data_IF_783354819545
#
_entry.id   IF_783354819545
#
_cell.length_a   1.000
_cell.length_b   1.000
_cell.length_c   1.000
_cell.angle_alpha   90.00
_cell.angle_beta   90.00
_cell.angle_gamma   90.00
#
_symmetry.space_group_name_H-M   'P 1'
#
loop_
_entity.id
_entity.type
_entity.pdbx_description
1 polymer ?
#
# COMPACT_ATOMS: atom_id res chain seq x y z
N UNK A 1 14.97 2.57 8.06
CA UNK A 1 14.01 2.37 7.17
C UNK A 1 12.21 2.56 7.33
N UNK A 2 11.36 3.01 6.27
CA UNK A 2 10.66 3.78 6.39
C UNK A 2 10.37 4.74 7.76
N UNK A 3 10.80 5.94 7.48
CA UNK A 3 11.15 7.06 8.88
C UNK A 3 9.88 8.08 8.38
N UNK A 4 9.33 8.45 9.64
CA UNK A 4 8.70 9.56 9.50
C UNK A 4 9.00 10.68 11.13
N UNK A 5 9.11 11.48 10.90
CA UNK A 5 9.18 12.44 12.31
C UNK A 5 8.18 13.71 12.19
N UNK A 6 7.25 13.73 12.85
CA UNK A 6 6.56 15.08 12.90
C UNK A 6 5.93 15.48 11.45
N UNK A 7 5.46 14.89 10.92
CA UNK A 7 5.31 15.09 9.25
C UNK A 7 4.14 15.66 9.39
N UNK A 8 4.06 16.63 8.82
CA UNK A 8 2.83 17.92 8.76
C UNK A 8 2.20 18.14 7.00
N UNK A 9 0.77 17.66 6.71
CA UNK A 9 0.94 18.31 5.14
C UNK A 9 -0.52 18.78 5.36
N UNK A 10 -1.00 19.87 4.67
CA UNK A 10 -1.96 20.68 4.15
C UNK A 10 -1.72 20.72 2.85
N UNK A 11 -3.44 20.88 2.24
CA UNK A 11 -3.63 21.23 1.14
C UNK A 11 -4.42 22.50 1.01
N UNK A 12 -3.76 23.79 0.16
CA UNK A 12 -4.31 24.86 0.88
C UNK A 12 -4.49 25.70 2.10
N UNK A 13 -5.47 25.21 2.30
CA UNK A 13 -6.18 25.78 3.69
C UNK A 13 -6.65 24.41 4.65
N UNK A 14 -6.54 23.26 3.79
CA UNK A 14 -7.51 21.56 4.69
C UNK A 14 -6.08 21.22 5.51
N UNK A 15 -5.96 20.93 6.13
CA UNK A 15 -5.17 19.84 7.14
C UNK A 15 -5.24 18.80 6.69
N UNK A 16 -4.57 17.54 6.57
CA UNK A 16 -4.60 16.43 5.91
C UNK A 16 -4.11 15.42 6.81
N UNK A 17 -2.11 15.80 7.21
CA UNK A 17 -1.32 15.30 8.16
C UNK A 17 -1.14 16.06 9.27
N UNK A 18 -1.09 15.51 10.27
CA UNK A 18 -1.14 16.39 11.85
C UNK A 18 -0.36 15.81 12.92
N UNK A 19 1.36 16.10 12.48
CA UNK A 19 2.22 15.34 13.65
C UNK A 19 2.12 13.92 13.72
N UNK A 20 2.03 13.32 12.32
CA UNK A 20 2.53 11.76 11.73
C UNK A 20 3.98 11.39 12.19
N UNK A 21 3.91 10.84 13.12
CA UNK A 21 5.42 9.95 13.35
C UNK A 21 5.54 8.47 12.88
N UNK A 22 5.88 7.55 12.36
CA UNK A 22 6.13 6.29 11.95
C UNK A 22 6.95 6.06 11.46
N UNK A 23 7.80 4.64 12.25
CA UNK A 23 8.78 3.86 11.70
C UNK A 23 8.57 2.73 11.21
N UNK A 24 8.85 2.20 10.16
CA UNK A 24 8.48 0.74 9.76
C UNK A 24 9.87 -0.30 9.66
N UNK A 25 10.29 -1.13 9.89
CA UNK A 25 11.41 -1.97 10.28
C UNK A 25 11.17 -3.02 9.55
N UNK A 26 12.91 -3.73 8.75
CA UNK A 26 12.73 -4.29 7.94
C UNK A 26 12.04 -5.79 7.98
N UNK A 27 11.31 -5.81 6.86
CA UNK A 27 10.19 -7.51 6.78
C UNK A 27 9.57 -6.88 7.60
N UNK A 28 8.90 -5.88 8.30
CA UNK A 28 8.10 -5.31 8.77
C UNK A 28 6.55 -5.35 7.47
N UNK A 29 5.37 -5.32 8.19
CA UNK A 29 3.84 -5.74 7.23
C UNK A 29 3.55 -4.58 8.46
N UNK A 30 3.12 -3.17 7.63
CA UNK A 30 2.50 -1.96 8.46
C UNK A 30 0.88 -2.08 7.39
N UNK A 31 0.07 -2.03 8.17
CA UNK A 31 -1.08 -1.87 7.61
C UNK A 31 -1.91 -0.33 7.99
N UNK A 32 -2.23 0.16 7.46
CA UNK A 32 -2.13 1.61 7.23
C UNK A 32 -4.28 1.79 7.25
N UNK A 33 -5.02 1.92 8.43
CA UNK A 33 -6.62 2.18 8.62
C UNK A 33 -6.48 2.97 8.99
N UNK A 34 -8.22 3.38 8.27
CA UNK A 34 -8.76 4.82 8.78
C UNK A 34 -10.02 4.87 7.58
N UNK A 35 -11.09 6.02 7.95
CA UNK A 35 -12.00 6.69 7.08
C UNK A 35 -11.55 6.95 5.93
N UNK A 36 -12.71 7.04 4.79
CA UNK A 36 -12.36 8.01 3.67
C UNK A 36 -11.96 9.24 4.26
N UNK A 37 -10.75 9.69 3.69
CA UNK A 37 -10.84 11.39 3.78
C UNK A 37 -9.55 11.47 4.56
N UNK A 38 -9.24 10.15 5.30
CA UNK A 38 -8.38 10.53 6.83
C UNK A 38 -6.64 10.84 6.63
N UNK A 39 -6.48 11.12 4.98
CA UNK A 39 -4.84 10.94 4.57
C UNK A 39 -4.33 10.38 4.04
N UNK A 40 -5.15 8.88 4.45
CA UNK A 40 -4.02 7.87 3.49
C UNK A 40 -3.50 7.50 2.73
N UNK A 41 -4.24 8.17 1.45
CA UNK A 41 -3.10 8.02 0.25
C UNK A 41 -2.09 9.12 0.26
N UNK A 42 -2.43 10.71 0.55
CA UNK A 42 -1.59 11.88 1.24
C UNK A 42 -0.32 11.09 1.48
N UNK A 43 -0.41 10.18 3.17
CA UNK A 43 0.73 9.89 3.46
C UNK A 43 1.70 8.70 2.52
N UNK A 44 1.11 8.05 1.97
CA UNK A 44 1.68 7.22 0.91
C UNK A 44 2.60 8.14 -0.39
N UNK A 45 1.73 8.72 -0.52
CA UNK A 45 2.61 10.51 -1.62
C UNK A 45 3.58 11.08 -0.57
N UNK A 46 3.42 10.90 0.27
CA UNK A 46 4.85 12.04 1.39
C UNK A 46 5.78 10.82 1.51
N UNK A 47 5.33 9.83 1.66
CA UNK A 47 6.39 8.60 1.72
C UNK A 47 6.67 8.30 0.06
N UNK A 48 6.18 8.50 -0.52
CA UNK A 48 6.85 8.30 -2.54
C UNK A 48 7.53 9.62 -2.80
N UNK A 49 7.48 10.24 -1.71
CA UNK A 49 8.18 11.67 -2.15
C UNK A 49 7.13 12.38 -3.69
N UNK A 50 5.91 12.01 -3.43
CA UNK A 50 5.62 12.65 -4.80
C UNK A 50 4.79 13.64 -4.38
N UNK A 51 4.28 14.26 -2.63
CA UNK A 51 4.61 15.34 -2.47
C UNK A 51 5.11 15.82 -1.28
N UNK A 52 5.55 17.20 -0.79
CA UNK A 52 7.02 17.24 0.21
C UNK A 52 5.84 18.04 1.45
N UNK A 53 5.83 17.39 2.31
CA UNK A 53 5.40 17.91 3.65
C UNK A 53 5.20 19.86 3.67
N UNK A 54 4.78 20.35 4.55
CA UNK A 54 5.21 21.35 4.82
C UNK A 54 6.43 21.23 6.13
N UNK A 55 6.16 20.69 7.28
CA UNK A 55 7.14 20.50 8.26
C UNK A 55 7.28 19.07 8.50
N UNK A 56 8.27 18.09 9.43
CA UNK A 56 8.90 17.37 9.69
C UNK A 56 9.98 16.81 8.40
N UNK A 57 10.51 15.37 8.78
CA UNK A 57 11.08 14.74 8.23
C UNK A 57 10.64 13.43 7.53
N UNK A 58 11.21 13.12 6.28
CA UNK A 58 10.60 11.25 5.70
C UNK A 58 12.32 10.96 5.27
N UNK A 59 12.53 9.73 5.92
CA UNK A 59 13.56 8.88 5.00
C UNK A 59 13.46 7.48 4.66
N UNK A 60 13.78 7.34 3.84
CA UNK A 60 13.44 6.14 2.96
C UNK A 60 14.98 5.21 3.20
N UNK A 61 15.11 3.85 3.66
CA UNK A 61 16.54 3.34 3.68
C UNK A 61 17.50 4.26 4.07
N UNK A 62 17.31 4.85 5.43
CA UNK A 62 18.12 6.19 6.23
C UNK A 62 18.64 6.99 5.04
N UNK A 63 17.78 7.09 3.74
CA UNK A 63 17.93 8.58 3.01
C UNK A 63 17.22 9.71 3.29
N UNK A 64 16.70 10.74 3.07
CA UNK A 64 16.09 12.18 3.15
C UNK A 64 15.49 12.10 1.91
N UNK A 65 13.95 12.01 2.18
CA UNK A 65 12.96 11.42 0.76
C UNK A 65 13.52 12.04 -0.73
N UNK A 66 13.70 13.89 -0.09
CA UNK A 66 14.09 15.07 -0.80
C UNK A 66 15.24 14.50 -1.91
N UNK A 67 16.43 13.42 -1.30
CA UNK A 67 17.47 13.04 -1.82
C UNK A 67 17.89 11.26 -2.52
N UNK A 68 16.80 11.17 -2.00
CA UNK A 68 16.26 9.47 -2.40
C UNK A 68 15.96 9.39 -3.56
N UNK A 69 17.26 8.19 -4.54
CA UNK A 69 17.60 8.10 -5.75
C UNK A 69 16.69 6.81 -6.52
N UNK A 70 16.99 5.53 -5.71
CA UNK A 70 16.69 4.55 -5.69
C UNK A 70 15.49 4.22 -5.58
N UNK A 71 14.28 4.87 -6.75
CA UNK A 71 13.13 4.40 -6.80
C UNK A 71 12.73 2.81 -7.04
N UNK A 72 14.06 2.66 -7.85
CA UNK A 72 13.62 0.73 -8.33
C UNK A 72 13.69 0.01 -6.73
N UNK A 73 13.94 0.21 -5.84
CA UNK A 73 13.95 -0.46 -4.34
C UNK A 73 12.81 -0.30 -4.10
N UNK A 74 11.52 0.68 -4.42
CA UNK A 74 9.95 0.61 -3.93
C UNK A 74 8.90 0.20 -4.96
N UNK A 75 8.10 -0.45 -4.61
CA UNK A 75 7.46 -1.30 -5.81
C UNK A 75 6.14 -0.74 -4.79
N UNK A 76 5.02 0.00 -6.08
CA UNK A 76 4.00 0.46 -6.23
C UNK A 76 2.72 0.23 -6.96
N UNK A 77 1.62 -0.17 -6.14
CA UNK A 77 0.34 -0.80 -6.25
C UNK A 77 -0.57 0.58 -5.90
N UNK A 78 -1.01 0.99 -7.01
CA UNK A 78 -2.07 2.35 -6.46
C UNK A 78 -3.59 1.57 -6.84
N UNK A 79 -4.70 1.94 -5.87
CA UNK A 79 -6.18 1.84 -6.21
C UNK A 79 -6.58 1.55 -7.64
N UNK A 80 -6.25 2.01 -8.53
CA UNK A 80 -6.11 2.40 -10.02
C UNK A 80 -5.55 1.42 -10.77
N UNK A 81 -5.08 0.99 -10.63
CA UNK A 81 -3.92 -0.18 -10.96
C UNK A 81 -4.26 -1.09 -12.15
N UNK A 82 -5.80 -2.22 -11.75
CA UNK A 82 -6.47 -2.78 -12.38
C UNK A 82 -7.20 -2.33 -13.50
N UNK A 83 -7.68 -0.80 -13.43
CA UNK A 83 -8.95 -0.40 -14.03
C UNK A 83 -8.00 0.31 -15.78
N UNK A 84 -6.77 0.64 -15.81
CA UNK A 84 -6.68 1.43 -16.96
C UNK A 84 -6.29 0.68 -17.83
N UNK A 85 -6.45 -0.82 -17.97
CA UNK A 85 -5.80 -2.06 -19.12
C UNK A 85 -6.91 -2.73 -19.67
N UNK A 86 -8.27 -2.13 -19.35
CA UNK A 86 -9.19 -2.81 -19.76
C UNK A 86 -10.20 -2.66 -21.71
N UNK A 87 -8.78 -1.89 -21.84
CA UNK A 87 -9.49 -1.54 -23.73
C UNK A 87 -7.58 -1.44 -24.27
N UNK A 88 -6.73 -1.60 -23.07
CA UNK A 88 -5.15 -2.56 -23.84
C UNK A 88 -4.87 -3.68 -24.42
N UNK A 89 -5.02 -4.15 -25.56
CA UNK A 89 -4.62 -5.73 -25.36
C UNK A 89 -3.20 -5.59 -25.16
N UNK A 90 -2.66 -5.57 -23.99
CA UNK A 90 -1.55 -6.00 -23.39
C UNK A 90 -1.58 -7.57 -22.87
N UNK A 91 -0.70 -8.51 -22.99
CA UNK A 91 -1.11 -10.27 -22.42
C UNK A 91 -0.38 -9.48 -20.54
N UNK A 92 -0.99 -10.63 -20.26
CA UNK A 92 -0.02 -10.48 -18.89
C UNK A 92 1.22 -10.15 -18.61
N UNK A 93 2.48 -10.93 -19.26
CA UNK A 93 3.61 -10.96 -19.10
C UNK A 93 4.47 -9.82 -19.80
N UNK A 94 3.40 -8.74 -20.63
CA UNK A 94 4.06 -7.15 -21.26
C UNK A 94 4.08 -6.60 -20.05
N UNK A 95 2.82 -6.69 -19.34
CA UNK A 95 2.46 -5.76 -18.33
C UNK A 95 2.92 -5.72 -16.98
N UNK A 96 3.73 -7.33 -16.79
CA UNK A 96 4.65 -6.98 -15.68
C UNK A 96 6.08 -7.03 -16.07
N UNK A 97 6.23 -7.16 -16.99
CA UNK A 97 7.91 -6.53 -18.08
C UNK A 97 7.84 -5.28 -17.72
N UNK A 98 7.08 -4.07 -17.74
CA UNK A 98 6.67 -2.81 -18.23
C UNK A 98 6.54 -2.20 -16.55
N UNK A 99 6.87 -2.80 -15.74
CA UNK A 99 7.08 -2.34 -14.48
C UNK A 99 8.82 -2.04 -14.29
N UNK A 100 9.33 -2.91 -14.98
CA UNK A 100 11.17 -3.07 -15.24
C UNK A 100 11.49 -1.85 -16.21
N UNK A 101 10.87 -1.16 -17.20
CA UNK A 101 10.73 0.25 -18.04
C UNK A 101 11.84 1.31 -16.94
N UNK A 102 11.62 1.35 -15.97
CA UNK A 102 11.72 2.66 -14.51
C UNK A 102 13.66 2.24 -14.45
N UNK A 103 13.68 1.07 -14.59
CA UNK A 103 15.00 0.72 -14.29
C UNK A 103 16.09 0.68 -15.07
N UNK A 104 15.52 1.18 -16.25
CA UNK A 104 16.22 1.25 -17.45
C UNK A 104 16.89 2.74 -17.77
N UNK A 105 17.99 3.09 -17.77
CA UNK A 105 18.26 4.84 -18.60
C UNK A 105 17.78 4.72 -19.67
N UNK A 106 17.73 6.22 -20.14
CA UNK A 106 16.96 6.53 -21.62
C UNK A 106 17.66 5.62 -22.60
N UNK A 107 17.20 4.98 -23.72
CA UNK A 107 17.66 3.76 -24.44
C UNK A 107 18.13 2.61 -24.48
N UNK A 108 17.80 2.00 -23.16
CA UNK A 108 17.96 0.87 -22.94
C UNK A 108 16.65 0.05 -23.20
N UNK A 109 16.80 -0.98 -23.95
CA UNK A 109 15.25 -1.93 -24.60
C UNK A 109 15.51 -3.17 -23.39
N UNK A 110 14.07 -3.94 -23.12
CA UNK A 110 13.77 -4.73 -22.30
C UNK A 110 14.42 -5.79 -23.20
N UNK A 111 14.80 -6.82 -22.24
CA UNK A 111 15.75 -7.87 -22.65
C UNK A 111 15.21 -9.46 -22.08
N UNK A 112 15.99 -10.01 -22.21
CA UNK A 112 16.02 -11.77 -21.61
C UNK A 112 15.93 -11.93 -20.44
N UNK A 113 16.74 -10.69 -19.81
CA UNK A 113 16.62 -10.40 -18.06
C UNK A 113 15.23 -10.11 -17.48
N UNK A 114 14.28 -9.28 -18.02
CA UNK A 114 13.61 -8.73 -17.44
C UNK A 114 12.05 -9.23 -18.02
N UNK A 115 12.43 -10.45 -19.29
CA UNK A 115 11.36 -11.56 -19.33
C UNK A 115 11.64 -12.36 -18.14
N UNK A 116 12.83 -12.78 -18.25
CA UNK A 116 12.94 -13.56 -16.79
C UNK A 116 12.57 -13.38 -15.45
N UNK A 117 12.73 -12.04 -15.06
CA UNK A 117 12.45 -11.52 -13.74
C UNK A 117 10.79 -11.04 -13.83
N UNK A 118 10.01 -10.89 -14.89
CA UNK A 118 8.48 -10.78 -14.89
C UNK A 118 8.32 -12.36 -14.41
N UNK A 119 9.14 -13.38 -15.33
CA UNK A 119 8.38 -14.75 -15.26
C UNK A 119 8.44 -14.75 -13.82
N UNK A 120 9.57 -14.82 -13.22
CA UNK A 120 9.76 -15.37 -11.98
C UNK A 120 8.85 -14.37 -10.50
N UNK A 121 8.01 -13.10 -10.98
CA UNK A 121 7.56 -12.11 -10.41
C UNK A 121 6.08 -13.17 -10.70
N UNK A 122 5.71 -13.41 -11.74
CA UNK A 122 4.83 -13.93 -12.53
C UNK A 122 4.45 -15.35 -11.11
N UNK A 123 5.15 -16.55 -11.29
CA UNK A 123 5.32 -17.50 -10.03
C UNK A 123 5.21 -17.10 -8.85
N UNK A 124 5.82 -16.17 -8.36
CA UNK A 124 5.51 -15.78 -6.93
C UNK A 124 4.27 -14.93 -6.36
N UNK A 125 3.08 -14.85 -7.66
CA UNK A 125 1.82 -14.48 -7.49
C UNK A 125 0.84 -15.67 -7.83
N UNK A 126 0.96 -16.87 -8.55
CA UNK A 126 0.70 -18.22 -9.05
C UNK A 126 -0.17 -17.07 -10.22
N UNK A 127 0.45 -16.60 -11.21
CA UNK A 127 0.23 -15.80 -12.36
C UNK A 127 0.95 -16.66 -13.80
N UNK A 128 1.85 -17.67 -13.73
CA UNK A 128 2.58 -17.77 -14.94
C UNK A 128 2.22 -18.45 -15.80
N UNK A 129 1.20 -19.43 -15.56
CA UNK A 129 0.18 -20.25 -16.61
C UNK A 129 -0.55 -19.07 -17.30
N UNK A 130 -1.15 -18.01 -17.15
CA UNK A 130 -1.59 -16.75 -17.78
C UNK A 130 -0.71 -15.68 -18.74
N UNK A 131 1.16 -15.94 -18.42
CA UNK A 131 1.41 -15.34 -19.10
C UNK A 131 1.19 -14.50 -20.28
N UNK A 132 0.73 -15.55 -20.95
CA UNK A 132 0.13 -15.31 -22.59
C UNK A 132 -1.48 -14.53 -22.75
N UNK A 133 -1.84 -14.65 -21.83
CA UNK A 133 -3.63 -14.36 -21.83
C UNK A 133 -3.22 -12.74 -21.44
N UNK A 134 -4.52 -11.97 -22.66
CA UNK A 134 -4.88 -10.83 -22.47
C UNK A 134 -5.28 -10.73 -20.90
N UNK A 135 -4.62 -9.02 -20.67
CA UNK A 135 -5.05 -8.98 -19.24
C UNK A 135 -6.35 -8.56 -18.45
N UNK A 136 -7.64 -7.96 -19.89
CA UNK A 136 -8.85 -7.71 -19.53
C UNK A 136 -9.47 -8.97 -19.62
N UNK A 137 -9.14 -10.32 -20.13
CA UNK A 137 -9.98 -11.51 -19.98
C UNK A 137 -9.92 -12.09 -18.26
N UNK A 138 -8.63 -11.83 -17.12
CA UNK A 138 -8.59 -12.04 -15.96
C UNK A 138 -9.63 -11.63 -15.11
N UNK A 139 -10.11 -11.73 -14.46
CA UNK A 139 -10.74 -11.67 -13.26
C UNK A 139 -9.99 -10.65 -12.18
N UNK A 140 -10.72 -9.84 -11.46
CA UNK A 140 -10.14 -8.71 -10.67
C UNK A 140 -8.92 -9.17 -9.86
N UNK A 141 -9.41 -9.80 -9.30
CA UNK A 141 -8.34 -10.78 -8.14
C UNK A 141 -6.88 -11.31 -8.97
N UNK A 142 -7.02 -11.90 -10.22
CA UNK A 142 -5.96 -11.84 -11.19
C UNK A 142 -5.50 -10.69 -11.57
N UNK A 143 -6.04 -9.88 -11.75
CA UNK A 143 -5.78 -8.43 -12.11
C UNK A 143 -4.56 -8.15 -11.01
N UNK A 144 -5.06 -8.09 -9.76
CA UNK A 144 -4.05 -7.34 -9.02
C UNK A 144 -2.85 -8.18 -8.47
N UNK A 145 -3.44 -9.54 -8.97
CA UNK A 145 -2.14 -10.12 -8.77
C UNK A 145 -1.24 -10.26 -9.89
N UNK A 146 -1.09 -9.62 -10.92
CA UNK A 146 -0.31 -9.07 -12.20
C UNK A 146 -0.04 -7.52 -11.68
N UNK A 147 -0.76 -7.21 -11.51
CA UNK A 147 -0.05 -5.56 -10.95
C UNK A 147 1.16 -5.53 -9.79
N UNK A 148 0.50 -6.58 -8.73
CA UNK A 148 1.21 -7.17 -7.68
C UNK A 148 2.88 -7.36 -8.15
N UNK A 149 3.08 -8.35 -9.09
CA UNK A 149 3.77 -8.99 -9.72
C UNK A 149 4.61 -7.89 -10.64
N UNK A 150 3.83 -6.89 -11.25
CA UNK A 150 4.60 -5.83 -12.04
C UNK A 150 5.21 -5.41 -11.08
N UNK A 151 4.99 -4.77 -9.88
CA UNK A 151 5.81 -4.00 -8.38
C UNK A 151 6.85 -4.97 -8.14
N UNK A 152 6.80 -6.33 -7.99
CA UNK A 152 7.85 -7.19 -7.76
C UNK A 152 8.84 -7.21 -8.48
N UNK A 153 8.45 -7.00 -9.74
CA UNK A 153 9.53 -7.80 -10.79
C UNK A 153 10.44 -6.50 -10.86
N UNK A 154 10.89 -5.37 -10.10
CA UNK A 154 12.07 -5.20 -10.20
C UNK A 154 12.57 -5.40 -8.55
N UNK A 155 12.49 -6.16 -8.01
CA UNK A 155 12.97 -6.54 -6.82
C UNK A 155 12.64 -5.63 -5.94
N UNK A 156 11.56 -5.14 -5.46
CA UNK A 156 11.39 -3.90 -4.49
C UNK A 156 11.77 -4.12 -3.04
N UNK A 157 12.92 -3.81 -2.21
CA UNK A 157 12.95 -3.82 -0.84
C UNK A 157 11.77 -2.99 0.30
N UNK A 158 10.84 -2.49 -0.42
CA UNK A 158 9.42 -1.81 0.04
C UNK A 158 8.57 -2.00 -0.99
N UNK A 159 7.21 -2.91 -0.88
CA UNK A 159 6.33 -2.86 -1.42
C UNK A 159 5.49 -1.92 -0.73
N UNK A 160 4.93 -1.16 -1.62
CA UNK A 160 3.32 -0.04 -0.73
C UNK A 160 2.22 -0.49 -1.82
N UNK A 161 1.14 -0.20 -1.43
CA UNK A 161 0.00 -0.90 -2.45
C UNK A 161 -1.32 -0.06 -1.56
N UNK A 162 -1.91 0.65 -2.01
CA UNK A 162 -3.50 1.40 -1.91
C UNK A 162 -4.10 0.71 -2.37
N UNK A 163 -5.35 0.35 -0.82
CA UNK A 163 -6.64 -0.96 -1.31
C UNK A 163 -6.45 -2.01 -2.40
N UNK A 164 -5.27 -2.60 -1.82
CA UNK A 164 -5.17 -4.23 -2.98
C UNK A 164 -6.07 -4.96 -2.76
N UNK A 165 -7.15 -4.80 -1.96
CA UNK A 165 -8.08 -6.26 -1.84
C UNK A 165 -9.51 -5.72 -2.53
N UNK A 166 -9.30 -4.31 -3.19
CA UNK A 166 -10.54 -3.41 -3.58
C UNK A 166 -10.82 -4.16 -4.71
N UNK A 167 -12.14 -4.95 -5.36
CA UNK A 167 -12.25 -5.16 -6.25
C UNK A 167 -12.11 -6.72 -7.08
N UNK A 168 -11.52 -6.93 -5.43
CA UNK A 168 -11.27 -8.78 -5.43
C UNK A 168 -12.37 -9.20 -4.60
N UNK A 169 -13.34 -10.02 -5.08
CA UNK A 169 -14.14 -11.00 -4.26
C UNK A 169 -13.70 -11.54 -3.27
N UNK A 170 -14.88 -12.16 -2.20
CA UNK A 170 -14.78 -12.54 -1.13
C UNK A 170 -13.84 -14.20 -1.36
N UNK A 171 -14.08 -14.78 -2.58
CA UNK A 171 -13.75 -16.20 -2.78
C UNK A 171 -12.13 -15.65 -2.95
N UNK A 172 -11.72 -15.13 -3.72
CA UNK A 172 -10.38 -14.61 -4.04
C UNK A 172 -9.81 -13.71 -2.84
N UNK A 173 -10.49 -13.90 -1.86
CA UNK A 173 -9.54 -12.34 -0.74
C UNK A 173 -8.51 -13.53 -0.22
N UNK A 174 -9.08 -14.45 0.40
CA UNK A 174 -7.76 -16.03 1.48
C UNK A 174 -6.71 -16.14 0.29
N UNK A 175 -7.05 -16.31 -0.81
CA UNK A 175 -6.01 -16.59 -1.74
C UNK A 175 -4.95 -15.56 -2.09
N UNK A 176 -5.15 -13.96 -1.93
CA UNK A 176 -4.42 -12.77 -1.65
C UNK A 176 -3.55 -12.43 -0.73
N UNK A 177 -4.50 -12.87 0.89
CA UNK A 177 -4.19 -12.82 1.93
C UNK A 177 -2.75 -13.72 2.38
N UNK A 178 -2.89 -15.02 1.67
CA UNK A 178 -1.82 -16.19 1.57
C UNK A 178 -0.76 -15.72 0.61
N UNK A 179 -1.01 -14.78 -0.50
CA UNK A 179 -0.03 -14.49 -1.01
C UNK A 179 0.96 -13.13 -0.17
N UNK A 180 0.47 -12.21 0.51
CA UNK A 180 0.85 -11.44 1.36
C UNK A 180 1.37 -11.97 2.37
N UNK A 181 0.81 -12.98 2.93
CA UNK A 181 1.53 -13.75 3.96
C UNK A 181 2.93 -14.28 3.78
N UNK A 182 2.98 -15.19 2.27
CA UNK A 182 4.18 -15.42 1.86
C UNK A 182 5.19 -14.25 1.27
N UNK A 183 5.22 -13.28 1.07
CA UNK A 183 5.90 -12.13 0.92
C UNK A 183 6.52 -11.86 1.88
N UNK A 184 5.59 -12.01 3.02
CA UNK A 184 6.05 -11.48 4.60
C UNK A 184 7.09 -12.54 4.80
N UNK A 185 7.09 -13.52 4.77
CA UNK A 185 8.06 -15.24 4.86
C UNK A 185 9.03 -14.57 4.01
N UNK A 186 9.08 -14.16 3.03
CA UNK A 186 10.47 -13.99 2.22
C UNK A 186 11.08 -12.52 2.57
N UNK A 187 10.55 -11.98 3.84
CA UNK A 187 10.94 -10.81 4.21
C UNK A 187 10.89 -9.26 3.32
N UNK A 188 10.19 -9.44 2.48
CA UNK A 188 9.45 -8.17 2.09
C UNK A 188 8.58 -6.82 2.84
N UNK A 189 9.33 -5.91 2.87
CA UNK A 189 8.79 -4.93 3.37
C UNK A 189 7.43 -4.54 3.02
N UNK A 190 6.49 -4.72 3.78
CA UNK A 190 5.32 -4.04 3.21
C UNK A 190 4.28 -2.68 3.79
N UNK A 191 3.79 -2.13 3.22
CA UNK A 191 2.59 -0.86 3.40
C UNK A 191 2.05 -0.69 2.83
N UNK A 192 0.67 -1.29 3.83
CA UNK A 192 -0.86 -1.79 3.33
C UNK A 192 -1.68 -0.38 3.26
N UNK A 193 -2.01 -0.29 3.07
CA UNK A 193 -3.79 0.94 3.21
C UNK A 193 -4.67 -0.04 2.62
N UNK A 194 -5.78 0.27 3.64
CA UNK A 194 -6.83 -0.45 3.70
C UNK A 194 -7.94 0.15 4.23
N UNK A 195 -8.99 0.44 3.89
CA UNK A 195 -10.52 0.87 4.88
C UNK A 195 -10.82 -0.52 5.62
N UNK A 196 -10.50 -2.04 5.07
CA UNK A 196 -11.31 -2.91 6.16
C UNK A 196 -9.83 -3.82 6.61
N UNK A 197 -9.93 -4.06 7.80
CA UNK A 197 -9.14 -4.56 8.73
C UNK A 197 -8.78 -5.95 8.78
N UNK A 198 -10.08 -6.52 8.42
CA UNK A 198 -10.46 -8.21 9.24
C UNK A 198 -9.62 -9.00 8.26
N UNK A 199 -8.49 -8.39 7.32
CA UNK A 199 -7.70 -9.34 6.01
C UNK A 199 -6.08 -8.98 6.92
N UNK A 200 -6.13 -7.97 6.95
CA UNK A 200 -4.83 -7.33 7.49
C UNK A 200 -4.31 -7.83 9.08
N UNK A 201 -5.46 -8.45 9.32
CA UNK A 201 -5.03 -8.57 10.96
C UNK A 201 -4.69 -10.12 10.94
N UNK A 202 -4.60 -11.12 9.81
CA UNK A 202 -4.10 -12.27 9.41
C UNK A 202 -2.29 -12.22 9.44
N UNK A 203 -2.17 -11.32 8.88
CA UNK A 203 -0.67 -10.77 8.72
C UNK A 203 0.28 -9.93 8.88
N UNK A 204 -0.31 -8.40 9.38
CA UNK A 204 0.49 -7.51 9.25
C UNK A 204 1.03 -7.55 10.75
N UNK A 205 2.20 -7.39 10.35
CA UNK A 205 3.04 -7.14 11.88
C UNK A 205 2.64 -5.85 13.46
N UNK A 206 2.62 -5.18 12.06
CA UNK A 206 2.35 -3.63 12.55
C UNK A 206 0.82 -2.98 12.14
N UNK A 207 -0.11 -2.34 12.66
CA UNK A 207 -1.26 -1.47 12.49
C UNK A 207 -1.60 -0.13 13.18
N UNK A 208 -1.90 0.87 12.20
CA UNK A 208 -1.86 2.31 12.39
C UNK A 208 -3.45 2.88 11.77
N UNK A 209 -3.56 3.36 12.86
CA UNK A 209 -4.99 3.70 12.43
C UNK A 209 -4.62 5.65 12.04
N UNK A 210 -4.62 5.97 11.22
CA UNK A 210 -4.83 7.48 10.92
C UNK A 210 -6.61 8.01 10.57
N UNK A 211 -6.17 9.10 10.91
CA UNK A 211 -7.49 10.21 10.90
C UNK A 211 -6.71 11.52 11.32
N UNK A 212 -5.91 12.13 10.04
CA UNK A 212 -5.31 13.49 10.24
C UNK A 212 -3.86 12.96 11.20
N UNK A 213 -4.37 12.33 12.36
CA UNK A 213 -3.56 12.02 13.14
C UNK A 213 -3.28 10.32 13.44
N UNK A 214 -1.78 10.22 13.66
CA UNK A 214 -1.97 8.73 14.07
C UNK A 214 -3.07 8.55 15.50
N UNK A 215 -4.30 7.59 15.39
CA UNK A 215 -5.18 7.86 16.18
C UNK A 215 -4.14 7.13 17.74
N UNK A 216 -5.10 7.46 19.01
CA UNK A 216 -3.84 7.27 19.81
C UNK A 216 -4.96 6.32 21.18
N UNK A 217 -5.52 5.79 20.08
CA UNK A 217 -6.33 4.52 21.04
C UNK A 217 -5.25 3.54 20.94
N UNK A 218 -5.23 2.60 22.50
CA UNK A 218 -4.56 1.26 22.55
C UNK A 218 -4.10 0.36 21.71
N UNK A 219 -4.61 0.44 20.58
CA UNK A 219 -5.06 -0.55 19.53
C UNK A 219 -3.74 -0.85 18.71
N UNK A 220 -2.69 -0.16 18.82
CA UNK A 220 -1.17 0.08 18.41
C UNK A 220 -0.71 -1.20 18.24
N UNK A 221 -0.73 -2.28 19.27
CA UNK A 221 -0.18 -3.79 19.64
C UNK A 221 -1.42 -4.71 20.03
N UNK A 222 -1.61 -5.81 18.84
CA UNK A 222 -2.68 -7.17 19.09
C UNK A 222 -1.68 -7.87 18.79
N UNK A 223 -1.08 -8.99 19.82
CA UNK A 223 -0.30 -10.00 19.31
C UNK A 223 -2.11 -11.13 19.68
N UNK A 224 -3.06 -11.03 20.49
CA UNK A 224 -3.61 -11.98 20.91
C UNK A 224 -5.39 -11.10 20.77
N UNK A 225 -6.33 -11.44 19.91
CA UNK A 225 -7.54 -11.86 19.93
C UNK A 225 -8.49 -11.12 20.47
N UNK A 226 -8.16 -9.49 20.63
CA UNK A 226 -9.32 -8.58 20.55
C UNK A 226 -9.99 -7.97 19.57
N UNK A 227 -11.43 -8.28 19.19
CA UNK A 227 -11.93 -7.45 17.68
C UNK A 227 -12.16 -6.27 17.83
N UNK A 228 -11.41 -5.75 16.69
CA UNK A 228 -11.75 -4.13 16.33
C UNK A 228 -12.58 -3.37 16.02
N UNK A 229 -13.87 -4.23 16.09
CA UNK A 229 -15.47 -3.72 15.98
C UNK A 229 -16.09 -2.87 17.26
N UNK A 230 -15.33 -3.57 18.11
CA UNK A 230 -15.63 -2.73 19.82
C UNK A 230 -14.94 -1.43 19.76
N UNK A 231 -13.88 -1.15 18.88
CA UNK A 231 -13.22 0.34 19.17
C UNK A 231 -13.55 1.07 18.03
N UNK A 232 -14.35 0.47 16.69
CA UNK A 232 -15.19 0.90 15.65
C UNK A 232 -16.93 1.95 16.24
N UNK A 233 -17.46 0.31 17.17
CA UNK A 233 -18.93 1.11 17.67
C UNK A 233 -18.31 2.26 18.42
N UNK A 234 -17.51 1.60 19.73
CA UNK A 234 -17.03 3.00 20.77
C UNK A 234 -16.99 4.39 20.31
N UNK A 235 -16.42 3.99 19.17
CA UNK A 235 -16.13 5.67 18.28
C UNK A 235 -17.58 5.98 17.91
N UNK A 236 -18.43 5.67 17.32
CA UNK A 236 -19.72 6.01 16.58
C UNK A 236 -20.85 6.35 17.83
N UNK A 237 -20.62 5.68 18.38
CA UNK A 237 -21.54 6.84 19.88
C UNK A 237 -20.84 7.60 20.33
N UNK A 238 -19.34 7.90 20.77
CA UNK A 238 -18.33 9.17 20.69
C UNK A 238 -18.51 10.21 19.81
N UNK A 239 -19.06 10.52 18.57
CA UNK A 239 -18.79 11.04 17.84
C UNK A 239 -20.06 11.50 17.86
N UNK A 240 -21.19 10.83 18.03
CA UNK A 240 -22.85 11.31 18.01
C UNK A 240 -22.54 12.27 19.22
N UNK A 241 -22.28 11.96 20.45
CA UNK A 241 -22.08 12.91 21.69
C UNK A 241 -21.40 14.28 21.16
N UNK A 242 -20.05 14.34 20.94
CA UNK A 242 -19.32 15.40 20.76
C UNK A 242 -19.95 16.38 19.50
N UNK A 243 -20.71 15.70 18.69
CA UNK A 243 -21.50 16.62 17.94
C UNK A 243 -22.56 17.13 18.06
N UNK A 244 -23.27 16.69 18.83
CA UNK A 244 -24.08 17.51 19.48
C UNK A 244 -23.73 18.59 20.70
N UNK A 245 -22.84 18.30 21.41
CA UNK A 245 -22.16 19.61 22.89
C UNK A 245 -21.73 20.64 21.46
N UNK A 246 -21.07 20.42 20.75
CA UNK A 246 -20.58 21.86 19.72
C UNK A 246 -21.48 22.22 18.90
N UNK A 247 -22.54 22.23 18.36
CA UNK A 247 -24.21 22.77 18.06
C UNK A 247 -24.72 23.70 19.26
N UNK A 248 -24.60 23.05 20.26
CA UNK A 248 -25.60 23.62 21.81
C UNK A 248 -24.54 24.91 22.21
N UNK A 249 -23.25 24.97 21.98
CA UNK A 249 -22.58 26.60 22.73
C UNK A 249 -21.52 27.10 21.46
N UNK A 250 -22.56 27.13 20.34
CA UNK A 250 -22.35 28.35 19.36
C UNK A 250 -23.67 28.87 18.95
#
# INVERSE_FOLDING_TARGET
>A
MIDLTDVHFTYGCHPVLDGISLHVQEGEVVGITGPNGAGKSTLLYVIMGLIKPQSGEVKILGVPVNKFKDWHKIGYVSQKAALFNRSYPATVLEVVISGRAAMRGLFRFLGREDKRRAEEALERVNMLSQRYTPLSELSGGQQQRVMIARALAVQPRILIMDEPTNGVDAANLAGLAQLFKNLHNDGVTMILVSHESEWLSSFASKRVCLDRKICSCSCHYYPDGIRWRDCMNSRQEKISLDCVDSLVRG
#
